data_IF_903671865524
#
_entry.id   IF_903671865524
#
_cell.length_a   1.000
_cell.length_b   1.000
_cell.length_c   1.000
_cell.angle_alpha   90.00
_cell.angle_beta   90.00
_cell.angle_gamma   90.00
#
_symmetry.space_group_name_H-M   'P 1'
#
loop_
_entity.id
_entity.type
_entity.pdbx_description
1 polymer ?
#
# COMPACT_ATOMS: atom_id res chain seq x y z
N UNK A 1 17.83 3.52 -4.67
CA UNK A 1 17.10 2.24 -4.29
C UNK A 1 15.22 2.44 -4.42
N UNK A 2 14.77 1.92 -5.20
CA UNK A 2 12.99 1.60 -5.04
C UNK A 2 13.17 1.04 -3.77
N UNK A 3 11.64 1.99 -3.36
CA UNK A 3 11.13 1.68 -2.00
C UNK A 3 9.92 1.19 -1.67
N UNK A 4 9.22 0.79 -0.38
CA UNK A 4 7.67 0.38 -0.33
C UNK A 4 7.44 1.44 0.26
N UNK A 5 6.14 1.55 -0.74
CA UNK A 5 5.44 2.86 -0.04
C UNK A 5 4.05 2.65 0.77
N UNK A 6 4.34 3.00 1.72
CA UNK A 6 2.98 2.70 3.15
C UNK A 6 2.23 3.72 3.23
N UNK A 7 0.58 3.94 2.92
CA UNK A 7 -0.11 4.96 2.62
C UNK A 7 -1.23 4.77 3.57
N UNK A 8 -1.15 5.57 4.84
CA UNK A 8 -1.94 5.11 5.97
C UNK A 8 -2.09 6.10 7.06
N UNK A 9 -2.83 6.85 7.77
CA UNK A 9 -2.73 7.93 8.56
C UNK A 9 -2.43 7.73 10.13
N UNK A 10 -2.19 6.58 10.46
CA UNK A 10 -1.90 5.99 11.45
C UNK A 10 -0.34 5.69 11.74
N UNK A 11 0.19 6.95 11.99
CA UNK A 11 1.68 6.72 12.91
C UNK A 11 2.06 5.21 13.32
N UNK A 12 1.07 4.96 14.45
CA UNK A 12 1.64 3.93 15.33
C UNK A 12 1.53 2.33 14.45
N UNK A 13 0.55 2.41 13.70
CA UNK A 13 0.53 1.28 12.45
C UNK A 13 1.60 1.20 11.54
N UNK A 14 1.53 2.41 10.74
CA UNK A 14 2.74 2.72 9.83
C UNK A 14 4.60 2.64 10.70
N UNK A 15 4.48 3.43 11.74
CA UNK A 15 6.23 2.70 12.24
C UNK A 15 6.05 1.22 12.61
N UNK A 16 4.93 0.42 13.04
CA UNK A 16 5.37 -0.61 13.18
C UNK A 16 5.73 -1.95 11.92
N UNK A 17 4.65 -1.65 11.41
CA UNK A 17 5.00 -2.01 9.47
C UNK A 17 6.29 -1.57 8.86
N UNK A 18 6.96 -0.61 9.20
CA UNK A 18 8.12 0.48 8.42
C UNK A 18 9.54 -0.84 9.02
N UNK A 19 9.38 -0.72 10.60
CA UNK A 19 10.59 -1.42 11.25
C UNK A 19 10.82 -2.88 11.13
N UNK A 20 9.32 -3.48 10.48
CA UNK A 20 9.59 -5.20 10.45
C UNK A 20 10.63 -4.81 8.79
N UNK A 21 9.63 -3.76 7.80
CA UNK A 21 10.24 -3.91 6.63
C UNK A 21 11.69 -3.82 6.27
N UNK A 22 12.46 -2.46 7.27
CA UNK A 22 13.29 -1.94 6.97
C UNK A 22 14.33 -3.51 7.84
N UNK A 23 13.81 -3.79 8.78
CA UNK A 23 14.62 -5.13 9.42
C UNK A 23 14.93 -6.09 8.09
N UNK A 24 14.25 -6.27 7.34
CA UNK A 24 14.04 -7.20 6.13
C UNK A 24 14.72 -6.66 4.99
N UNK A 25 15.02 -5.75 5.15
CA UNK A 25 16.16 -4.83 4.19
C UNK A 25 15.39 -4.14 2.73
N UNK A 26 14.22 -3.72 3.25
CA UNK A 26 13.83 -2.84 2.05
C UNK A 26 13.55 -1.56 2.99
N UNK A 27 14.18 -0.60 2.14
CA UNK A 27 13.76 0.58 2.31
C UNK A 27 11.89 1.08 2.36
N UNK A 28 11.93 2.08 2.94
CA UNK A 28 10.22 2.44 3.21
C UNK A 28 10.13 3.78 2.99
N UNK A 29 9.08 4.44 2.82
CA UNK A 29 8.67 5.85 2.34
C UNK A 29 7.21 5.96 3.02
N UNK A 30 6.83 6.91 3.76
CA UNK A 30 5.51 6.35 4.39
C UNK A 30 4.70 8.23 4.10
N UNK A 31 3.38 7.61 3.40
CA UNK A 31 2.41 9.08 3.33
C UNK A 31 1.17 8.74 4.56
N UNK A 32 0.82 10.40 4.44
CA UNK A 32 -0.21 10.34 5.93
C UNK A 32 -1.24 10.27 4.73
N UNK A 33 -1.39 10.61 3.53
CA UNK A 33 -2.28 11.93 2.57
C UNK A 33 -2.27 11.39 1.07
N UNK A 34 -2.94 10.98 0.85
CA UNK A 34 -2.93 11.00 -0.97
C UNK A 34 -2.34 11.78 -1.45
N UNK A 35 -2.24 13.19 -0.98
CA UNK A 35 -1.19 14.20 -1.69
C UNK A 35 0.08 14.02 -1.54
N UNK A 36 0.66 13.26 0.02
CA UNK A 36 1.89 12.96 0.03
C UNK A 36 2.37 12.29 -1.02
N UNK A 37 1.03 10.69 -1.08
CA UNK A 37 1.49 9.72 -1.68
C UNK A 37 2.11 9.94 -2.81
N UNK A 38 0.62 11.15 -3.87
CA UNK A 38 0.86 11.32 -5.04
C UNK A 38 2.65 11.92 -5.47
N UNK A 39 3.03 12.99 -4.54
CA UNK A 39 4.17 13.43 -4.39
C UNK A 39 5.06 12.47 -4.25
N UNK A 40 4.92 11.05 -3.54
CA UNK A 40 6.15 10.03 -3.38
C UNK A 40 6.71 9.29 -4.71
N UNK A 41 5.14 9.30 -5.43
CA UNK A 41 4.79 8.02 -6.79
C UNK A 41 5.73 9.35 -7.57
N UNK A 42 5.36 10.32 -7.73
CA UNK A 42 6.16 11.17 -9.18
C UNK A 42 7.46 11.23 -8.81
N UNK A 43 7.94 11.41 -7.57
CA UNK A 43 10.00 11.14 -7.30
C UNK A 43 10.28 10.19 -7.91
N UNK A 44 9.70 8.91 -7.02
CA UNK A 44 10.17 7.66 -7.22
C UNK A 44 8.94 6.25 -7.54
N UNK A 45 8.88 5.61 -8.33
CA UNK A 45 8.07 4.91 -8.47
C UNK A 45 8.21 3.41 -7.37
N UNK A 46 7.54 3.21 -6.36
CA UNK A 46 7.91 2.20 -5.09
C UNK A 46 8.22 0.98 -5.81
N UNK A 47 8.41 -0.04 -5.11
CA UNK A 47 8.41 -1.26 -5.48
C UNK A 47 7.06 -2.38 -5.20
N UNK A 48 6.07 -1.93 -4.38
CA UNK A 48 4.83 -2.01 -3.89
C UNK A 48 4.24 -0.68 -3.23
N UNK A 49 3.12 -0.74 -3.36
CA UNK A 49 2.17 0.01 -2.45
C UNK A 49 1.38 -0.53 -1.56
N UNK A 50 1.04 -0.54 -0.41
CA UNK A 50 0.12 -0.50 1.01
C UNK A 50 -0.78 0.44 0.97
N UNK A 51 -1.68 0.66 0.66
CA UNK A 51 -2.41 2.11 1.33
C UNK A 51 -4.01 1.36 1.60
N UNK A 52 -3.95 2.04 2.45
CA UNK A 52 -5.55 2.31 3.93
C UNK A 52 -6.50 2.91 2.32
N UNK A 53 -7.87 2.11 2.71
CA UNK A 53 -8.80 2.50 2.35
C UNK A 53 -9.64 4.10 2.69
N UNK A 54 -8.88 4.19 3.69
CA UNK A 54 -9.88 5.64 3.90
C UNK A 54 -8.24 6.52 4.52
N UNK A 55 -8.38 7.38 3.89
CA UNK A 55 -7.36 8.55 4.25
C UNK A 55 -8.43 9.73 4.25
N UNK A 56 -7.48 11.19 5.13
CA UNK A 56 -8.08 12.51 5.27
C UNK A 56 -8.48 13.23 4.13
N UNK A 57 -8.13 12.95 3.03
CA UNK A 57 -8.16 13.59 1.31
C UNK A 57 -8.59 13.10 0.58
N UNK A 58 -9.27 11.19 1.27
CA UNK A 58 -9.83 10.78 0.12
C UNK A 58 -9.99 9.56 0.15
N UNK A 59 -10.35 8.11 -0.62
CA UNK A 59 -10.16 7.04 -0.98
C UNK A 59 -9.05 6.24 -1.25
N UNK A 60 -8.73 5.30 -0.72
CA UNK A 60 -7.74 4.66 -1.54
C UNK A 60 -8.02 4.10 -2.71
N UNK A 61 -9.27 3.77 -2.89
CA UNK A 61 -9.53 3.12 -3.81
C UNK A 61 -9.64 3.98 -5.04
N UNK A 62 -9.89 5.65 -5.07
CA UNK A 62 -9.57 6.18 -5.73
C UNK A 62 -8.25 6.64 -5.80
N UNK A 63 -7.19 6.62 -5.31
CA UNK A 63 -5.87 6.34 -5.70
C UNK A 63 -5.26 5.29 -6.29
N UNK A 64 -6.07 3.83 -5.94
CA UNK A 64 -6.05 2.83 -6.79
C UNK A 64 -5.92 3.34 -8.33
N UNK A 65 -7.00 3.82 -8.71
CA UNK A 65 -7.42 4.30 -10.16
C UNK A 65 -6.09 5.19 -11.02
N UNK A 66 -5.90 5.98 -10.15
CA UNK A 66 -5.11 6.88 -10.46
C UNK A 66 -3.92 5.74 -10.75
N UNK A 67 -3.02 5.57 -10.28
CA UNK A 67 -2.38 4.47 -10.26
C UNK A 67 -2.46 3.44 -11.59
N UNK A 68 -3.39 2.74 -11.56
CA UNK A 68 -3.75 1.67 -12.51
C UNK A 68 -3.74 2.82 -13.91
N UNK A 69 -4.55 4.24 -14.06
CA UNK A 69 -4.06 4.52 -15.19
C UNK A 69 -2.71 5.11 -15.43
N UNK A 70 -1.41 5.03 -14.83
CA UNK A 70 0.02 5.15 -15.13
C UNK A 70 0.68 4.14 -14.86
N UNK A 71 0.29 3.20 -14.56
CA UNK A 71 0.65 1.76 -14.13
C UNK A 71 -0.10 0.57 -13.82
N UNK A 72 -0.04 0.06 -14.88
CA UNK A 72 -1.23 -1.45 -14.79
C UNK A 72 -0.67 -2.67 -13.55
N UNK A 73 0.76 -2.58 -13.54
CA UNK A 73 1.51 -3.61 -12.95
C UNK A 73 2.16 -3.41 -11.52
N UNK A 74 2.30 -2.02 -11.05
CA UNK A 74 3.10 -2.00 -9.90
C UNK A 74 2.06 -2.61 -8.89
N UNK A 75 2.37 -3.44 -7.80
CA UNK A 75 1.77 -4.07 -7.31
C UNK A 75 1.06 -3.11 -5.88
N UNK A 76 -0.07 -2.84 -5.78
CA UNK A 76 -1.40 -2.40 -5.20
C UNK A 76 -2.08 -3.03 -4.06
N UNK A 77 -1.54 -3.48 -2.79
CA UNK A 77 -2.75 -3.92 -1.67
C UNK A 77 -3.53 -2.67 -0.99
N UNK A 78 -4.13 -3.18 -0.87
CA UNK A 78 -5.50 -2.18 -0.08
C UNK A 78 -5.74 -3.11 1.24
N UNK A 79 -5.25 -1.89 2.30
CA UNK A 79 -4.99 -2.68 3.98
C UNK A 79 -6.03 -1.85 4.49
N UNK A 80 -7.45 -2.39 5.19
CA UNK A 80 -8.28 -1.73 6.17
C UNK A 80 -8.54 -2.55 6.73
N UNK A 81 -9.04 -2.02 8.13
CA UNK A 81 -9.79 -2.95 9.21
C UNK A 81 -11.60 -3.03 8.68
N UNK A 82 -11.99 -2.54 7.47
CA UNK A 82 -13.31 -3.43 7.22
C UNK A 82 -12.91 -4.23 6.54
N UNK A 83 -14.31 -5.04 6.80
CA UNK A 83 -14.74 -6.18 6.33
C UNK A 83 -13.69 -6.31 5.25
N UNK A 84 -13.65 -6.86 4.80
CA UNK A 84 -12.56 -7.46 3.32
C UNK A 84 -13.91 -7.51 2.42
N UNK A 85 -14.64 -8.41 2.46
CA UNK A 85 -16.04 -8.81 1.66
C UNK A 85 -16.92 -7.22 1.34
N UNK A 86 -16.79 -6.51 2.22
CA UNK A 86 -17.60 -5.26 1.37
C UNK A 86 -16.47 -4.53 0.33
N UNK A 87 -15.66 -4.43 0.58
CA UNK A 87 -14.94 -3.79 -0.96
C UNK A 87 -13.85 -5.04 -1.59
N UNK A 88 -13.91 -5.68 -1.44
CA UNK A 88 -12.59 -6.92 -1.90
C UNK A 88 -12.63 -6.99 -4.03
N UNK A 89 -14.69 -6.87 -3.93
CA UNK A 89 -14.66 -7.50 -5.15
C UNK A 89 -14.44 -6.12 -6.24
N UNK A 90 -14.87 -5.21 -5.14
CA UNK A 90 -14.88 -4.04 -6.30
C UNK A 90 -13.63 -3.50 -6.58
N UNK A 91 -12.36 -3.28 -5.56
CA UNK A 91 -11.25 -3.21 -5.62
C UNK A 91 -10.34 -3.89 -6.52
N UNK A 92 -10.85 -5.34 -6.59
CA UNK A 92 -10.08 -6.15 -7.62
C UNK A 92 -10.10 -5.96 -8.79
N UNK A 93 -11.71 -5.79 -9.08
CA UNK A 93 -11.95 -5.51 -10.67
C UNK A 93 -11.32 -3.82 -11.44
N UNK A 94 -10.99 -3.32 -9.79
CA UNK A 94 -10.27 -1.75 -10.36
C UNK A 94 -8.98 -1.86 -10.34
N UNK A 95 -8.27 -3.29 -10.44
CA UNK A 95 -7.05 -3.55 -10.79
C UNK A 95 -6.03 -3.77 -9.33
N UNK A 96 -6.48 -3.90 -8.00
CA UNK A 96 -6.14 -4.12 -6.63
C UNK A 96 -5.58 -5.19 -6.98
N UNK A 97 -4.10 -5.60 -6.55
CA UNK A 97 -3.31 -6.80 -5.85
C UNK A 97 -3.68 -7.86 -5.29
N UNK A 98 -4.00 -7.16 -4.06
CA UNK A 98 -4.64 -7.82 -3.12
C UNK A 98 -5.14 -6.86 -2.25
N UNK A 99 -6.40 -7.22 -1.69
CA UNK A 99 -6.91 -6.77 -0.05
C UNK A 99 -6.85 -7.52 1.21
N UNK A 100 -6.17 -7.07 1.78
CA UNK A 100 -6.14 -7.68 3.06
C UNK A 100 -5.64 -7.18 4.63
N UNK A 101 -6.70 -7.70 5.54
CA UNK A 101 -7.02 -7.23 6.65
C UNK A 101 -5.95 -6.64 7.46
N UNK A 102 -5.96 -5.59 7.92
CA UNK A 102 -4.96 -4.63 9.02
C UNK A 102 -4.77 -5.56 10.22
N UNK A 103 -6.09 -6.14 10.55
CA UNK A 103 -5.52 -6.88 11.82
C UNK A 103 -4.55 -8.12 11.99
N UNK A 104 -4.50 -8.57 10.25
CA UNK A 104 -3.85 -9.80 9.66
C UNK A 104 -2.63 -9.14 10.19
N UNK A 105 -1.85 -8.29 10.97
CA UNK A 105 -0.55 -7.64 10.61
C UNK A 105 0.43 -8.42 9.72
N UNK A 106 0.74 -9.65 10.64
CA UNK A 106 2.02 -10.40 9.78
C UNK A 106 1.84 -11.03 8.65
N UNK A 107 0.68 -11.66 8.21
CA UNK A 107 0.34 -11.78 6.79
C UNK A 107 0.73 -10.79 6.04
N UNK A 108 0.11 -9.90 6.38
CA UNK A 108 0.29 -8.30 5.72
C UNK A 108 1.51 -8.29 5.02
N UNK A 109 2.06 -8.63 6.45
CA UNK A 109 4.28 -8.17 6.33
C UNK A 109 4.67 -8.98 5.28
N UNK A 110 4.72 -10.17 5.58
CA UNK A 110 4.79 -11.24 4.20
C UNK A 110 4.72 -10.83 3.03
N UNK A 111 3.34 -10.37 2.74
CA UNK A 111 3.05 -10.32 1.46
C UNK A 111 3.68 -8.98 0.67
N UNK A 112 3.71 -8.10 1.44
CA UNK A 112 4.47 -6.72 1.25
C UNK A 112 6.09 -7.22 0.79
N UNK A 113 6.38 -8.15 1.64
CA UNK A 113 8.01 -8.56 1.37
C UNK A 113 7.92 -9.72 0.06
N UNK A 114 7.12 -10.05 -0.38
CA UNK A 114 6.81 -11.34 -1.12
C UNK A 114 6.72 -10.72 -2.46
N UNK A 115 6.01 -9.40 -2.71
CA UNK A 115 5.73 -8.34 -3.86
C UNK A 115 6.81 -7.72 -4.42
N UNK A 116 7.64 -7.26 -2.95
CA UNK A 116 8.64 -5.92 -3.40
C UNK A 116 9.46 -7.50 -3.61
N UNK A 117 9.81 -8.01 -2.86
CA UNK A 117 11.06 -9.17 -4.01
C UNK A 117 11.29 -9.72 -5.24
N UNK A 118 9.70 -9.69 -5.50
CA UNK A 118 9.26 -10.09 -6.98
C UNK A 118 10.18 -8.87 -8.04
N UNK A 119 9.89 -7.62 -7.86
CA UNK A 119 10.70 -6.35 -8.35
C UNK A 119 11.35 -6.11 -8.49
N UNK A 120 12.72 -7.02 -7.96
CA UNK A 120 13.90 -6.65 -8.03
C UNK A 120 14.50 -7.84 -8.77
#
# INVERSE_FOLDING_TARGET
>A
MKKILLIDDSDTYTWCLQKYLQHRGYPVKTACTLKEARAAIQEEMPLVVCCDLDLPDGSGMDFLDEVRAADKELPFILASCHDKDDYEQEAMRRGATLCMDKMKGLLLQDKLVEYAYRQV
#
